data_IF_538346000252
#
_entry.id   IF_538346000252
#
_cell.length_a   1.000
_cell.length_b   1.000
_cell.length_c   1.000
_cell.angle_alpha   90.00
_cell.angle_beta   90.00
_cell.angle_gamma   90.00
#
_symmetry.space_group_name_H-M   'P 1'
#
loop_
_entity.id
_entity.type
_entity.pdbx_description
1 polymer ?
#
# COMPACT_ATOMS: atom_id res chain seq x y z
N UNK A 1 -13.22 -1.80 -7.23
CA UNK A 1 -12.33 -2.52 -8.38
C UNK A 1 -12.74 -3.55 -9.25
N UNK A 2 -13.66 -4.58 -8.99
CA UNK A 2 -14.19 -5.28 -10.11
C UNK A 2 -15.32 -4.53 -10.92
N UNK A 3 -16.39 -4.12 -9.72
CA UNK A 3 -17.72 -3.14 -10.94
C UNK A 3 -16.62 -2.21 -12.01
N UNK A 4 -15.72 -1.32 -11.50
CA UNK A 4 -15.30 -0.90 -12.08
C UNK A 4 -14.35 -1.15 -13.42
N UNK A 5 -14.04 -2.40 -13.37
CA UNK A 5 -13.13 -2.86 -14.53
C UNK A 5 -14.32 -3.77 -15.44
N UNK A 6 -15.71 -4.07 -14.69
CA UNK A 6 -16.91 -4.24 -15.75
C UNK A 6 -17.52 -2.92 -16.85
N UNK A 7 -17.13 -1.90 -16.26
CA UNK A 7 -18.01 -0.75 -16.81
C UNK A 7 -18.04 -0.66 -18.40
N UNK A 8 -18.88 -0.19 -19.03
CA UNK A 8 -18.53 -0.58 -20.40
C UNK A 8 -18.04 0.80 -20.87
N UNK A 9 -18.02 1.72 -20.41
CA UNK A 9 -17.55 2.87 -20.96
C UNK A 9 -16.31 3.28 -19.83
N UNK A 10 -15.62 4.49 -20.77
CA UNK A 10 -14.35 4.45 -19.30
C UNK A 10 -14.42 5.40 -18.30
N UNK A 11 -13.86 4.79 -17.53
CA UNK A 11 -13.77 5.22 -15.96
C UNK A 11 -12.37 5.93 -15.69
N UNK A 12 -12.80 7.23 -15.18
CA UNK A 12 -11.37 8.31 -15.13
C UNK A 12 -11.13 8.43 -13.43
N UNK A 13 -10.27 8.27 -12.89
CA UNK A 13 -10.13 8.21 -11.45
C UNK A 13 -9.21 9.56 -10.89
N UNK A 14 -10.17 10.71 -10.55
CA UNK A 14 -9.03 11.77 -10.25
C UNK A 14 -8.95 11.74 -8.59
N UNK A 15 -7.15 11.56 -8.52
CA UNK A 15 -6.34 12.09 -7.23
C UNK A 15 -5.81 13.42 -6.84
N UNK A 16 -6.43 13.90 -6.30
CA UNK A 16 -5.86 15.29 -5.96
C UNK A 16 -4.77 15.65 -4.77
N UNK A 17 -4.75 14.45 -3.57
CA UNK A 17 -4.29 14.84 -2.59
C UNK A 17 -3.63 13.21 -2.37
N UNK A 18 -4.25 12.12 -2.15
CA UNK A 18 -3.65 10.75 -2.04
C UNK A 18 -5.00 9.75 -2.40
N UNK A 19 -3.93 8.88 -2.72
CA UNK A 19 -5.28 7.34 -2.72
C UNK A 19 -3.92 6.29 -2.23
N UNK A 20 -4.53 5.94 -1.03
CA UNK A 20 -3.37 4.62 -0.36
C UNK A 20 -4.29 3.25 0.01
N UNK A 21 -3.73 1.83 -0.31
CA UNK A 21 -3.83 0.89 -0.36
C UNK A 21 -5.12 0.55 -1.18
N UNK A 22 -6.75 0.76 -0.75
CA UNK A 22 -7.99 0.48 -0.90
C UNK A 22 -7.93 1.62 -2.19
N UNK A 23 -8.01 2.91 -1.64
CA UNK A 23 -7.62 3.65 -2.82
C UNK A 23 -6.82 3.57 -4.05
N UNK A 24 -5.72 2.94 -4.45
CA UNK A 24 -4.75 2.15 -4.95
C UNK A 24 -5.91 1.45 -5.77
N UNK A 25 -6.19 0.58 -5.20
CA UNK A 25 -6.45 -0.45 -5.63
C UNK A 25 -8.14 -0.57 -6.83
N UNK A 26 -8.81 1.08 -6.56
CA UNK A 26 -9.72 1.67 -7.22
C UNK A 26 -8.80 2.23 -8.71
N UNK A 27 -7.77 3.27 -8.03
CA UNK A 27 -7.50 3.88 -9.26
C UNK A 27 -6.90 2.63 -10.27
N UNK A 28 -6.48 1.99 -9.93
CA UNK A 28 -5.71 0.73 -10.85
C UNK A 28 -6.97 0.13 -11.80
N UNK A 29 -8.34 -0.06 -10.99
CA UNK A 29 -9.23 -0.45 -12.17
C UNK A 29 -9.75 0.37 -12.92
N UNK A 30 -8.98 1.97 -12.83
CA UNK A 30 -9.62 3.01 -13.88
C UNK A 30 -9.01 2.71 -15.48
N UNK A 31 -9.53 3.30 -16.24
CA UNK A 31 -8.83 3.74 -17.85
C UNK A 31 -7.81 4.64 -18.07
N UNK A 32 -8.10 5.46 -16.90
CA UNK A 32 -7.06 6.52 -16.94
C UNK A 32 -7.11 7.15 -15.62
N UNK A 33 -6.08 7.65 -14.53
CA UNK A 33 -5.61 8.27 -12.95
C UNK A 33 -5.04 9.35 -13.64
N UNK A 34 -6.15 10.12 -13.49
CA UNK A 34 -6.06 11.62 -13.24
C UNK A 34 -5.09 12.13 -11.85
N UNK A 35 -3.53 12.48 -11.98
CA UNK A 35 -2.88 12.61 -10.35
C UNK A 35 -2.85 13.94 -10.77
N UNK A 36 -3.23 15.39 -9.37
CA UNK A 36 -2.31 16.22 -8.89
C UNK A 36 -0.68 16.00 -9.34
N UNK A 37 0.26 16.60 -9.63
CA UNK A 37 1.69 16.77 -9.98
C UNK A 37 2.33 16.19 -8.26
N UNK A 38 1.84 16.62 -7.40
CA UNK A 38 2.42 16.63 -5.83
C UNK A 38 1.21 15.32 -5.44
N UNK A 39 0.49 14.55 -5.83
CA UNK A 39 -0.75 13.42 -5.16
C UNK A 39 0.42 12.09 -5.37
N UNK A 40 -0.32 11.51 -4.32
CA UNK A 40 0.78 10.36 -4.00
C UNK A 40 -0.19 9.16 -4.25
N UNK A 41 -0.12 7.97 -4.61
CA UNK A 41 -0.35 6.56 -4.62
C UNK A 41 -0.18 6.00 -3.41
N UNK A 42 -0.40 4.83 -2.66
CA UNK A 42 0.35 4.00 -2.18
C UNK A 42 0.36 2.36 -2.45
N UNK A 43 1.70 1.71 -1.64
CA UNK A 43 1.61 0.14 -2.36
C UNK A 43 0.06 -0.50 -1.54
N UNK A 44 0.03 -1.66 -2.36
CA UNK A 44 -0.96 -2.70 -2.02
C UNK A 44 -0.68 -3.87 -1.36
N UNK A 45 0.27 -3.61 -0.38
CA UNK A 45 1.26 -4.73 0.38
C UNK A 45 0.23 -5.14 1.43
N UNK A 46 0.06 -5.98 1.87
CA UNK A 46 -0.78 -6.42 3.23
C UNK A 46 -0.33 -6.65 4.18
N UNK A 47 -0.81 -5.82 5.01
CA UNK A 47 -0.03 -6.00 7.13
C UNK A 47 -1.05 -7.27 7.69
N UNK A 48 -0.27 -7.81 8.66
CA UNK A 48 -1.27 -8.37 9.74
C UNK A 48 -0.80 -8.04 10.70
N UNK A 49 -1.92 -7.29 11.53
CA UNK A 49 -1.50 -7.05 12.96
C UNK A 49 -0.85 -5.33 12.66
N UNK A 50 0.38 -5.14 13.27
CA UNK A 50 1.22 -4.44 13.26
C UNK A 50 2.42 -4.59 12.08
N UNK A 51 2.39 -6.02 11.85
CA UNK A 51 3.88 -6.02 10.52
C UNK A 51 3.26 -5.99 9.48
N UNK A 52 4.26 -6.02 8.52
CA UNK A 52 4.16 -5.86 6.76
C UNK A 52 4.40 -7.50 6.61
N UNK A 53 3.43 -8.82 5.69
CA UNK A 53 3.14 -9.78 5.66
C UNK A 53 5.08 -10.51 5.19
N UNK A 54 5.27 -9.42 4.32
CA UNK A 54 6.77 -9.45 3.54
C UNK A 54 8.00 -9.64 5.02
N UNK A 55 7.92 -8.67 6.23
CA UNK A 55 8.47 -9.26 6.82
C UNK A 55 8.67 -10.54 7.78
N UNK A 56 7.30 -10.78 7.82
CA UNK A 56 6.76 -12.24 8.61
C UNK A 56 7.45 -13.43 7.45
N UNK A 57 7.49 -13.16 6.06
CA UNK A 57 7.71 -14.30 5.98
C UNK A 57 9.86 -14.50 5.63
N UNK A 58 10.23 -13.35 5.66
CA UNK A 58 11.82 -12.97 6.16
C UNK A 58 12.29 -13.47 7.15
N UNK A 59 11.12 -13.38 8.32
CA UNK A 59 11.61 -14.25 9.75
C UNK A 59 11.53 -15.61 9.21
N UNK A 60 11.10 -16.39 8.47
CA UNK A 60 10.98 -17.68 8.25
C UNK A 60 12.53 -18.14 7.36
N UNK A 61 13.00 -16.91 6.53
CA UNK A 61 14.28 -17.20 6.09
C UNK A 61 15.23 -16.96 6.72
N UNK A 62 15.25 -16.20 8.03
CA UNK A 62 16.74 -16.03 8.76
C UNK A 62 16.96 -16.35 9.66
N UNK A 63 15.83 -17.15 10.63
CA UNK A 63 15.63 -17.67 11.65
C UNK A 63 15.44 -19.33 11.67
N UNK A 64 16.12 -20.33 12.12
CA UNK A 64 15.89 -21.84 12.32
C UNK A 64 14.31 -22.21 13.25
N UNK A 65 13.55 -23.02 12.50
CA UNK A 65 11.98 -23.01 12.67
C UNK A 65 12.51 -23.33 13.93
N UNK A 66 13.23 -23.98 14.93
CA UNK A 66 12.53 -23.74 16.37
C UNK A 66 12.80 -22.82 17.47
N UNK A 67 13.46 -21.56 16.74
CA UNK A 67 13.51 -20.77 17.65
C UNK A 67 12.88 -19.49 16.83
N UNK A 68 11.73 -20.00 16.38
CA UNK A 68 10.30 -19.20 15.90
C UNK A 68 8.81 -19.56 16.67
N UNK A 69 8.06 -18.68 17.53
CA UNK A 69 7.00 -18.81 17.67
C UNK A 69 5.76 -19.27 16.69
N UNK A 70 5.53 -19.89 17.79
CA UNK A 70 4.20 -20.76 16.64
C UNK A 70 3.20 -19.33 15.88
N UNK A 71 3.09 -18.52 16.47
CA UNK A 71 2.20 -16.99 16.21
C UNK A 71 2.94 -16.47 15.06
N UNK A 72 3.98 -16.38 15.33
CA UNK A 72 4.93 -15.85 13.62
C UNK A 72 4.46 -17.09 12.65
N UNK A 73 4.72 -18.54 12.83
CA UNK A 73 5.03 -19.34 11.95
C UNK A 73 3.22 -19.18 11.34
N UNK A 74 2.60 -18.82 12.08
CA UNK A 74 0.41 -19.14 11.54
C UNK A 74 0.63 -17.66 10.79
N UNK A 75 1.11 -16.79 11.14
CA UNK A 75 0.82 -14.61 10.60
C UNK A 75 1.76 -15.45 9.41
N UNK A 76 2.99 -15.55 9.43
CA UNK A 76 3.85 -15.72 7.74
C UNK A 76 3.30 -16.74 6.78
N UNK A 77 2.49 -17.82 7.32
CA UNK A 77 1.48 -18.49 6.11
C UNK A 77 0.21 -17.70 6.15
N UNK A 78 -0.04 -16.98 6.73
CA UNK A 78 -1.33 -16.47 6.24
C UNK A 78 -1.01 -14.52 5.79
N UNK A 79 0.21 -14.27 5.93
CA UNK A 79 1.09 -13.14 5.20
C UNK A 79 0.96 -14.08 3.71
N UNK A 80 1.75 -14.96 3.86
CA UNK A 80 2.03 -15.40 2.21
C UNK A 80 1.15 -15.14 1.15
N UNK A 81 -0.50 -15.95 1.97
CA UNK A 81 -1.78 -16.15 1.07
C UNK A 81 -2.02 -14.87 0.85
N UNK A 82 -2.17 -13.83 1.93
CA UNK A 82 -2.30 -12.47 2.05
C UNK A 82 -1.45 -11.61 0.33
N UNK A 83 -0.43 -12.10 0.51
CA UNK A 83 0.80 -11.41 -0.89
C UNK A 83 0.40 -12.30 -1.63
N UNK A 84 -0.14 -13.53 -2.01
CA UNK A 84 -0.20 -13.98 -3.09
C UNK A 84 -1.98 -13.44 -4.02
N UNK A 85 -2.70 -13.35 -2.73
CA UNK A 85 -4.28 -12.69 -3.23
C UNK A 85 -4.15 -11.53 -3.70
N UNK A 86 -3.53 -10.38 -3.13
CA UNK A 86 -3.15 -9.24 -3.64
C UNK A 86 -2.91 -9.36 -4.99
N UNK A 87 -1.59 -9.81 -4.93
CA UNK A 87 -1.09 -9.94 -6.77
C UNK A 87 -2.21 -10.31 -7.75
N UNK A 88 -2.62 -11.47 -7.39
CA UNK A 88 -3.75 -12.10 -8.39
C UNK A 88 -4.74 -11.00 -8.33
N UNK A 89 -5.26 -10.41 -7.13
CA UNK A 89 -6.45 -9.12 -7.39
C UNK A 89 -6.15 -8.47 -8.30
N UNK A 90 -4.72 -7.68 -8.31
CA UNK A 90 -3.91 -6.52 -8.91
C UNK A 90 -4.26 -7.08 -10.13
N UNK A 91 -3.08 -8.21 -10.33
CA UNK A 91 -2.83 -8.83 -12.24
C UNK A 91 -4.37 -8.98 -12.65
N UNK A 92 -5.45 -9.57 -12.02
CA UNK A 92 -6.59 -8.99 -12.93
C UNK A 92 -6.97 -8.31 -13.25
N UNK A 93 -6.60 -7.13 -12.30
CA UNK A 93 -7.27 -5.77 -12.30
C UNK A 93 -6.76 -4.85 -13.30
N UNK A 94 -5.89 -5.47 -13.67
CA UNK A 94 -4.83 -4.17 -14.78
C UNK A 94 -4.64 -5.42 -16.31
N UNK A 95 -4.73 -6.70 -16.00
CA UNK A 95 -4.48 -7.50 -17.45
C UNK A 95 -5.56 -7.47 -18.26
N UNK A 96 -6.78 -6.70 -18.27
CA UNK A 96 -7.75 -6.30 -19.64
C UNK A 96 -7.28 -5.10 -20.40
N UNK A 97 -6.26 -4.11 -19.90
CA UNK A 97 -5.64 -2.60 -19.48
C UNK A 97 -4.56 -2.61 -20.53
N UNK A 98 -4.08 -3.56 -20.17
CA UNK A 98 -2.21 -3.38 -20.13
C UNK A 98 -0.85 -4.89 -20.82
N UNK A 99 -2.46 -5.74 -20.87
CA UNK A 99 -1.69 -7.28 -21.06
C UNK A 99 -0.94 -7.93 -19.87
N UNK A 100 -1.19 -9.10 -19.78
CA UNK A 100 -0.84 -10.25 -18.78
C UNK A 100 0.83 -9.87 -18.34
N UNK A 101 1.55 -9.70 -19.37
CA UNK A 101 3.55 -9.15 -18.82
C UNK A 101 3.10 -8.62 -17.87
N UNK A 102 2.52 -7.12 -18.37
CA UNK A 102 2.83 -5.90 -17.65
C UNK A 102 2.21 -5.68 -16.73
N UNK A 103 1.01 -6.37 -16.60
CA UNK A 103 0.07 -6.02 -15.22
C UNK A 103 0.98 -7.10 -14.52
N UNK A 104 1.32 -8.45 -14.75
CA UNK A 104 2.53 -9.40 -13.71
C UNK A 104 3.74 -8.60 -12.95
N UNK A 105 4.00 -7.52 -14.22
CA UNK A 105 5.51 -6.68 -13.62
C UNK A 105 5.08 -5.73 -12.32
N UNK A 106 3.85 -4.54 -12.84
CA UNK A 106 3.19 -3.84 -11.78
C UNK A 106 2.53 -4.71 -10.68
N UNK A 107 2.06 -6.16 -10.44
CA UNK A 107 1.18 -6.52 -9.84
C UNK A 107 2.38 -7.16 -9.00
N UNK A 108 3.57 -7.78 -9.30
CA UNK A 108 4.64 -7.98 -8.22
C UNK A 108 5.22 -7.03 -7.94
N UNK A 109 5.40 -5.80 -8.36
CA UNK A 109 5.92 -4.26 -7.91
C UNK A 109 5.13 -3.75 -6.62
N UNK A 110 3.98 -3.93 -6.95
CA UNK A 110 3.49 -2.84 -5.97
C UNK A 110 2.81 -4.35 -4.66
N UNK A 111 3.24 -5.30 -4.27
CA UNK A 111 2.96 -6.59 -3.76
C UNK A 111 4.38 -7.26 -2.76
N UNK A 112 5.82 -7.17 -3.65
CA UNK A 112 6.98 -7.86 -3.34
C UNK A 112 7.21 -7.36 -1.75
N UNK A 113 7.17 -5.96 -1.29
CA UNK A 113 7.34 -5.37 -0.34
C UNK A 113 8.90 -4.57 -0.86
N UNK A 114 8.66 -3.97 -2.27
CA UNK A 114 10.03 -3.48 -2.29
C UNK A 114 9.65 -2.36 -1.74
N UNK A 115 8.65 -1.79 -1.12
CA UNK A 115 8.21 -0.35 -0.09
C UNK A 115 7.55 -0.94 1.42
N UNK A 116 8.08 0.31 1.90
CA UNK A 116 7.08 0.38 3.16
C UNK A 116 5.52 0.74 2.66
N UNK A 117 4.59 0.19 3.63
CA UNK A 117 3.07 0.57 3.55
C UNK A 117 2.90 2.17 3.15
N UNK A 118 3.72 2.67 3.83
CA UNK A 118 3.53 4.09 3.64
C UNK A 118 4.62 4.69 2.48
N UNK A 119 4.99 4.08 1.68
CA UNK A 119 5.85 4.76 0.87
C UNK A 119 4.94 5.64 -0.12
N UNK A 120 4.95 6.99 -0.39
CA UNK A 120 4.47 7.30 -1.48
C UNK A 120 4.74 7.32 -3.01
N UNK A 121 4.21 6.70 -3.99
CA UNK A 121 4.38 6.73 -5.31
C UNK A 121 3.64 7.77 -5.82
N UNK A 122 4.88 8.69 -6.37
CA UNK A 122 4.55 9.66 -6.90
C UNK A 122 4.13 9.62 -8.57
N UNK A 123 3.50 10.27 -8.61
CA UNK A 123 3.33 10.66 -10.37
C UNK A 123 3.87 10.41 -11.36
N UNK A 124 5.86 10.54 -11.17
CA UNK A 124 6.32 10.13 -12.13
C UNK A 124 6.95 9.27 -11.55
N UNK A 125 6.75 7.93 -10.34
CA UNK A 125 7.20 6.90 -10.07
C UNK A 125 5.59 5.99 -10.80
N UNK A 126 4.85 6.20 -10.83
CA UNK A 126 3.74 6.01 -10.98
C UNK A 126 3.50 5.86 -12.80
N UNK A 127 4.24 6.44 -13.77
CA UNK A 127 4.36 6.76 -14.77
C UNK A 127 5.53 5.85 -15.49
N UNK A 128 6.43 5.99 -14.67
CA UNK A 128 7.67 4.92 -14.68
C UNK A 128 7.52 3.49 -14.56
N UNK A 129 6.63 2.85 -13.60
CA UNK A 129 5.81 1.82 -13.51
C UNK A 129 4.74 1.62 -14.71
N UNK A 130 4.62 2.68 -15.42
CA UNK A 130 3.76 2.17 -16.64
C UNK A 130 2.14 2.17 -16.60
N UNK A 131 1.50 2.56 -15.51
CA UNK A 131 0.21 2.88 -15.08
C UNK A 131 -0.43 4.28 -15.99
N UNK A 132 -1.89 4.32 -15.93
CA UNK A 132 -1.97 5.20 -17.26
C UNK A 132 -2.52 6.35 -16.18
N UNK A 133 -1.35 6.95 -16.19
CA UNK A 133 -1.55 8.70 -15.48
C UNK A 133 -1.59 9.51 -16.01
N UNK A 134 -1.82 10.71 -15.92
CA UNK A 134 -2.23 11.91 -16.24
C UNK A 134 -1.91 13.02 -15.27
N UNK A 135 -1.54 13.86 -15.67
CA UNK A 135 -1.27 14.96 -15.02
C UNK A 135 -2.11 16.05 -15.15
N UNK A 136 -2.98 16.57 -15.85
CA UNK A 136 -4.31 17.20 -16.63
C UNK A 136 -5.61 16.71 -15.47
N UNK A 137 -5.29 17.86 -14.32
CA UNK A 137 -6.31 18.03 -13.25
C UNK A 137 -7.05 18.97 -13.40
N UNK A 138 -8.40 18.72 -13.62
CA UNK A 138 -9.27 20.23 -13.58
C UNK A 138 -9.46 21.16 -13.06
N UNK A 139 -9.82 22.56 -13.12
CA UNK A 139 -9.86 23.22 -11.67
C UNK A 139 -10.86 23.10 -11.22
N UNK A 140 -12.00 22.67 -11.88
CA UNK A 140 -13.64 22.13 -10.98
C UNK A 140 -12.83 20.91 -10.21
N UNK A 141 -12.16 19.93 -10.09
CA UNK A 141 -11.73 18.94 -8.93
C UNK A 141 -11.66 19.96 -7.87
N UNK A 142 -10.28 20.67 -7.86
CA UNK A 142 -9.42 21.30 -6.57
C UNK A 142 -10.58 22.69 -6.04
N UNK A 143 -11.82 22.67 -6.82
CA UNK A 143 -12.93 23.87 -6.30
C UNK A 143 -13.54 23.00 -5.50
N UNK A 144 -13.67 21.66 -5.97
CA UNK A 144 -15.09 20.70 -5.09
C UNK A 144 -14.37 20.79 -4.04
N UNK A 145 -12.96 20.03 -4.01
CA UNK A 145 -12.07 19.74 -2.42
C UNK A 145 -12.18 20.76 -2.11
N UNK A 146 -12.11 22.31 -2.13
CA UNK A 146 -12.02 23.13 -1.27
C UNK A 146 -13.51 23.67 -0.58
N UNK A 147 -14.51 23.30 -1.01
CA UNK A 147 -15.60 22.85 -0.23
C UNK A 147 -15.68 22.16 0.93
N UNK A 148 -14.71 20.74 0.89
CA UNK A 148 -14.58 19.93 1.37
C UNK A 148 -13.36 19.56 2.33
N UNK A 149 -13.10 21.05 3.27
CA UNK A 149 -11.36 21.16 3.70
C UNK A 149 -11.46 19.77 4.51
N UNK A 150 -10.55 19.37 4.74
CA UNK A 150 -10.70 17.63 5.55
C UNK A 150 -10.29 18.38 6.78
N UNK A 151 -10.78 17.47 7.66
CA UNK A 151 -10.85 17.73 9.36
C UNK A 151 -9.47 16.85 9.31
N UNK A 152 -8.67 18.30 9.81
CA UNK A 152 -7.14 18.24 10.12
C UNK A 152 -7.05 17.07 11.44
N UNK A 153 -6.69 16.17 11.47
CA UNK A 153 -6.48 15.03 12.53
C UNK A 153 -5.09 15.95 13.69
N UNK A 154 -5.73 16.65 14.21
CA UNK A 154 -4.78 17.06 15.47
C UNK A 154 -4.21 16.15 16.23
N UNK A 155 -3.14 15.55 15.57
CA UNK A 155 -1.76 14.84 15.86
C UNK A 155 -1.69 15.71 17.56
N UNK A 156 -2.22 15.77 18.94
CA UNK A 156 -1.81 16.22 20.22
C UNK A 156 -0.31 16.20 19.92
N UNK A 157 0.24 17.42 20.12
CA UNK A 157 1.62 18.13 20.51
C UNK A 157 2.24 17.33 21.17
N UNK A 158 1.90 16.23 21.94
CA UNK A 158 2.47 15.26 23.28
C UNK A 158 1.51 14.14 23.05
N UNK A 159 2.61 13.18 22.44
CA UNK A 159 2.22 11.52 22.46
C UNK A 159 2.55 11.06 23.71
N UNK A 160 1.07 10.67 24.04
CA UNK A 160 1.28 9.32 25.26
C UNK A 160 1.69 8.54 25.21
N UNK A 161 2.78 7.34 25.62
CA UNK A 161 3.35 6.29 25.43
C UNK A 161 2.93 5.76 26.32
N UNK A 162 2.10 5.05 25.74
CA UNK A 162 0.95 3.99 26.90
C UNK A 162 2.03 2.91 27.63
N UNK A 163 3.26 2.82 26.85
CA UNK A 163 4.26 1.44 27.47
C UNK A 163 5.15 1.83 28.65
N UNK A 164 5.29 1.14 29.65
CA UNK A 164 5.75 1.53 31.02
C UNK A 164 7.17 1.19 30.24
N UNK A 165 8.31 2.26 30.78
CA UNK A 165 9.38 2.84 30.28
C UNK A 165 10.17 0.86 30.96
N UNK A 166 10.91 0.15 30.04
CA UNK A 166 11.29 -0.97 30.56
C UNK A 166 12.74 -0.22 31.33
N UNK A 167 12.68 -0.62 32.90
CA UNK A 167 13.84 0.20 33.30
C UNK A 167 14.90 -0.82 33.12
N UNK A 168 16.10 0.15 32.62
CA UNK A 168 17.31 -0.46 32.47
C UNK A 168 17.79 -1.87 33.31
N UNK A 169 17.49 -3.17 33.33
CA UNK A 169 18.38 -3.98 33.90
C UNK A 169 19.95 -3.56 34.24
N UNK A 170 20.19 -2.88 35.29
CA UNK A 170 21.62 -2.87 35.65
C UNK A 170 22.00 -4.45 35.67
N UNK A 171 23.10 -4.17 34.71
CA UNK A 171 23.84 -5.97 34.30
C UNK A 171 24.02 -6.52 35.96
N UNK A 172 24.31 -7.53 36.42
CA UNK A 172 24.57 -8.31 37.71
C UNK A 172 25.96 -8.50 37.08
N UNK A 173 26.98 -8.34 37.45
CA UNK A 173 28.19 -8.56 37.35
C UNK A 173 28.65 -8.71 38.78
N UNK A 174 29.45 -10.05 39.44
CA UNK A 174 30.25 -10.61 40.45
C UNK A 174 31.49 -10.07 40.57
N UNK A 175 31.88 -9.31 42.22
CA UNK A 175 32.38 -10.51 43.00
C UNK A 175 32.44 -9.66 44.08
#
# INVERSE_FOLDING_TARGET
AYALCRHPAKVTVFVPHHAMSGGTLIALAADEIVMDPDAVLGPVDPQLGNYPAVSLLKVLQEKDREHIDDQTLILADVGRKAIEQVRKCVQKILEPKMGAEKADRIAQALTEGRWTHDHPITYEEAKELGLPVSDRMPPEIYHLMSLYPQPVRRTPSVEYISIPYRGCASGSERA
#
